data_IF_305523130805
#
_entry.id   IF_305523130805
#
_cell.length_a   1.000
_cell.length_b   1.000
_cell.length_c   1.000
_cell.angle_alpha   90.00
_cell.angle_beta   90.00
_cell.angle_gamma   90.00
#
_symmetry.space_group_name_H-M   'P 1'
#
loop_
_entity.id
_entity.type
_entity.pdbx_description
1 polymer ?
#
# COMPACT_ATOMS: atom_id res chain seq x y z
N UNK A 1 9.18 -17.50 12.16
CA UNK A 1 8.75 -16.63 11.12
C UNK A 1 8.90 -15.31 11.10
N UNK A 2 9.09 -14.34 10.37
CA UNK A 2 9.16 -12.38 10.51
C UNK A 2 7.48 -11.82 10.32
N UNK A 3 7.34 -11.50 11.13
CA UNK A 3 5.32 -10.78 10.79
C UNK A 3 5.43 -9.51 10.90
N UNK A 4 5.24 -8.94 9.86
CA UNK A 4 4.90 -7.51 9.65
C UNK A 4 3.25 -6.90 9.84
N UNK A 5 3.58 -6.08 9.72
CA UNK A 5 1.91 -5.60 9.71
C UNK A 5 1.87 -3.69 9.20
N UNK A 6 1.08 -3.80 7.93
CA UNK A 6 1.57 -2.89 7.00
C UNK A 6 0.68 -1.59 7.21
N UNK A 7 0.50 -0.63 7.16
CA UNK A 7 -0.95 0.01 6.60
C UNK A 7 -0.62 0.72 5.51
N UNK A 8 -2.00 0.77 4.46
CA UNK A 8 -2.20 1.99 3.43
C UNK A 8 -3.05 2.38 3.73
N UNK A 9 -2.86 3.92 2.76
CA UNK A 9 -3.60 5.07 2.47
C UNK A 9 -4.48 5.26 1.10
N UNK A 10 -5.71 5.08 1.16
CA UNK A 10 -5.97 5.66 -0.14
C UNK A 10 -6.72 6.87 0.39
N UNK A 11 -6.06 7.93 -0.84
CA UNK A 11 -5.89 9.39 -0.29
C UNK A 11 -6.50 10.24 -1.76
N UNK A 12 -7.85 10.65 -1.65
CA UNK A 12 -8.48 10.76 -2.77
C UNK A 12 -8.21 12.43 -3.23
N UNK A 13 -8.14 13.04 -4.11
CA UNK A 13 -8.73 14.69 -4.72
C UNK A 13 -9.49 15.06 -5.98
N UNK A 14 -10.86 14.82 -5.25
CA UNK A 14 -12.02 14.67 -6.44
C UNK A 14 -11.72 13.05 -7.01
N UNK A 15 -11.47 13.62 -8.61
CA UNK A 15 -11.40 11.31 -8.95
C UNK A 15 -10.20 11.15 -8.83
N UNK A 16 -9.22 11.74 -8.15
CA UNK A 16 -8.15 11.52 -8.51
C UNK A 16 -7.51 10.64 -6.83
N UNK A 17 -6.63 9.78 -7.35
CA UNK A 17 -5.93 8.60 -6.30
C UNK A 17 -4.50 9.48 -5.60
N UNK A 18 -4.03 9.41 -4.73
CA UNK A 18 -2.25 9.38 -4.68
C UNK A 18 -1.57 8.18 -4.80
N UNK A 19 -0.79 8.10 -5.49
CA UNK A 19 -0.14 7.34 -5.66
C UNK A 19 1.68 7.34 -5.33
N UNK A 20 2.31 7.06 -5.01
CA UNK A 20 3.87 7.07 -4.45
C UNK A 20 4.58 5.81 -5.38
N UNK A 21 6.02 6.41 -6.00
CA UNK A 21 6.57 5.38 -6.93
C UNK A 21 7.77 5.18 -5.89
N UNK A 22 7.88 3.74 -5.41
CA UNK A 22 8.77 3.28 -4.71
C UNK A 22 10.05 2.59 -5.60
N UNK A 23 11.10 3.01 -5.13
CA UNK A 23 12.46 2.49 -5.67
C UNK A 23 13.08 1.22 -4.74
N UNK A 24 13.19 0.30 -5.44
CA UNK A 24 14.00 -0.78 -5.12
C UNK A 24 14.85 -1.56 -5.28
N UNK A 25 15.86 -2.13 -4.34
CA UNK A 25 16.86 -3.01 -4.99
C UNK A 25 16.75 -3.54 -6.70
N UNK A 26 17.84 -3.46 -7.38
CA UNK A 26 18.47 -3.74 -8.23
C UNK A 26 17.53 -2.83 -9.37
N UNK A 27 17.30 -1.70 -8.93
CA UNK A 27 16.62 -0.87 -9.75
C UNK A 27 15.18 -1.09 -10.18
N UNK A 28 14.47 -2.26 -9.43
CA UNK A 28 13.24 -1.78 -9.95
C UNK A 28 12.67 -0.97 -9.44
N UNK A 29 11.76 -0.77 -9.95
CA UNK A 29 10.54 0.30 -9.01
C UNK A 29 8.63 -0.60 -9.10
N UNK A 30 7.96 0.04 -8.71
CA UNK A 30 6.48 0.02 -8.09
C UNK A 30 5.96 1.33 -7.61
N UNK A 31 4.42 1.02 -7.99
CA UNK A 31 3.91 2.22 -7.93
C UNK A 31 2.88 1.58 -6.49
N UNK A 32 2.58 2.54 -5.93
CA UNK A 32 1.30 1.40 -4.28
C UNK A 32 0.78 2.86 -3.49
N UNK A 33 -0.22 2.40 -2.93
CA UNK A 33 -0.73 3.58 -2.02
C UNK A 33 0.39 3.67 -1.17
N UNK A 34 0.45 5.12 -0.60
CA UNK A 34 1.34 5.50 0.62
C UNK A 34 1.12 4.97 1.63
N UNK A 35 1.76 4.63 2.58
CA UNK A 35 2.13 3.81 3.48
C UNK A 35 3.54 2.97 4.12
N UNK A 36 3.41 2.21 4.72
CA UNK A 36 4.83 1.59 5.26
C UNK A 36 4.47 0.40 6.66
N UNK A 37 5.14 -0.17 7.15
CA UNK A 37 5.37 -0.73 8.36
C UNK A 37 5.09 -0.07 9.40
N UNK A 38 4.16 -0.27 10.61
CA UNK A 38 4.16 -0.15 11.50
C UNK A 38 4.90 -0.32 12.51
N UNK A 39 5.96 0.91 12.93
CA UNK A 39 6.44 0.07 14.32
C UNK A 39 5.88 -0.02 15.46
N UNK A 40 6.52 -0.80 16.26
CA UNK A 40 6.13 -1.29 17.66
C UNK A 40 5.62 -0.39 18.49
N UNK A 41 4.74 -0.75 19.05
CA UNK A 41 3.68 0.42 19.73
C UNK A 41 2.97 1.63 19.44
N UNK A 42 2.77 1.86 18.32
CA UNK A 42 1.91 2.15 17.11
C UNK A 42 0.90 1.73 17.13
N UNK A 43 -0.18 2.65 16.86
CA UNK A 43 -1.74 1.97 16.15
C UNK A 43 -1.37 2.06 14.66
N UNK A 44 -2.34 0.90 13.97
CA UNK A 44 -2.05 0.92 12.69
C UNK A 44 -2.38 2.34 12.02
N UNK A 45 -2.94 2.89 12.37
CA UNK A 45 -3.45 4.36 12.17
C UNK A 45 -2.55 5.56 12.62
N UNK A 46 -1.67 5.34 13.94
CA UNK A 46 -0.76 6.29 13.75
C UNK A 46 0.89 6.43 12.83
N UNK A 47 0.51 4.86 12.90
CA UNK A 47 2.17 4.68 12.22
C UNK A 47 1.53 4.95 10.68
N UNK A 48 0.48 4.58 10.07
CA UNK A 48 0.24 5.11 8.63
C UNK A 48 -0.01 6.52 8.24
N UNK A 49 -0.40 7.31 9.23
CA UNK A 49 -0.32 9.19 9.54
C UNK A 49 1.27 9.55 9.50
N UNK A 50 2.10 8.85 9.72
CA UNK A 50 3.51 8.86 10.11
C UNK A 50 4.08 8.60 8.85
N UNK A 51 3.74 7.24 8.55
CA UNK A 51 4.61 7.41 7.28
C UNK A 51 3.79 7.83 5.82
N UNK A 52 2.93 8.41 5.63
CA UNK A 52 2.17 8.85 4.88
C UNK A 52 2.42 10.74 4.83
N UNK A 53 2.74 11.02 6.01
CA UNK A 53 3.78 12.49 6.25
C UNK A 53 5.14 12.27 5.61
N UNK A 54 5.60 11.26 5.96
CA UNK A 54 7.25 10.76 5.51
C UNK A 54 7.11 11.20 3.99
N UNK A 55 6.55 10.20 3.75
CA UNK A 55 6.47 9.95 2.04
C UNK A 55 6.00 10.67 0.89
N UNK A 56 4.89 11.72 1.29
CA UNK A 56 4.42 12.45 0.38
C UNK A 56 4.10 14.08 1.19
N UNK A 57 4.25 14.45 2.45
CA UNK A 57 4.22 15.41 3.08
C UNK A 57 3.18 15.97 3.67
N UNK A 58 2.00 15.34 2.93
CA UNK A 58 0.65 15.20 3.71
C UNK A 58 0.05 15.10 5.06
N UNK A 59 -0.50 16.15 5.70
CA UNK A 59 -1.12 15.53 6.73
C UNK A 59 -2.11 15.22 7.01
N UNK A 60 -3.03 13.95 7.19
CA UNK A 60 -4.03 13.62 7.00
C UNK A 60 -4.40 12.98 8.99
N UNK A 61 -5.40 14.21 9.10
CA UNK A 61 -6.18 14.27 10.42
C UNK A 61 -7.21 12.85 11.15
N UNK A 62 -7.34 12.67 10.30
CA UNK A 62 -8.64 11.17 10.36
C UNK A 62 -9.05 10.50 8.90
N UNK A 63 -9.00 8.84 9.91
CA UNK A 63 -9.12 8.02 8.72
C UNK A 63 -10.52 7.61 8.94
N UNK A 64 -10.91 6.63 8.05
CA UNK A 64 -12.18 5.71 7.95
C UNK A 64 -11.76 4.36 7.11
N UNK A 65 -11.58 3.19 7.91
CA UNK A 65 -11.75 1.88 7.92
C UNK A 65 -11.53 1.16 9.03
N UNK A 66 -10.52 -0.16 8.96
CA UNK A 66 -10.14 -0.87 7.64
C UNK A 66 -11.06 -0.58 6.61
N UNK A 67 -10.81 -0.08 5.29
CA UNK A 67 -11.69 -0.37 4.09
C UNK A 67 -11.62 -1.84 3.19
N UNK A 68 -10.22 -2.45 3.76
CA UNK A 68 -9.97 -4.18 3.20
C UNK A 68 -8.57 -3.76 4.00
N UNK A 69 -8.18 -5.45 3.98
CA UNK A 69 -7.59 -6.13 4.41
C UNK A 69 -6.33 -7.04 4.10
N UNK A 70 -5.18 -7.20 3.85
CA UNK A 70 -4.58 -8.22 3.06
C UNK A 70 -4.00 -9.34 4.51
N UNK A 71 -4.09 -10.61 3.87
CA UNK A 71 -2.88 -11.21 4.63
C UNK A 71 -2.01 -12.42 3.47
N UNK A 72 -0.69 -12.09 3.67
CA UNK A 72 0.34 -12.81 2.22
C UNK A 72 1.15 -13.72 3.31
N UNK A 73 1.30 -14.31 3.16
CA UNK A 73 2.43 -15.62 3.59
C UNK A 73 3.58 -16.12 2.78
N UNK A 74 5.10 -15.51 2.84
CA UNK A 74 5.71 -16.48 1.94
C UNK A 74 6.39 -17.24 3.02
N UNK A 75 6.04 -18.62 2.88
CA UNK A 75 6.45 -19.93 3.68
C UNK A 75 8.27 -20.24 3.00
N UNK A 76 8.77 -20.05 1.78
CA UNK A 76 9.76 -20.21 1.34
C UNK A 76 10.69 -19.05 2.08
N UNK A 77 10.43 -17.82 2.27
CA UNK A 77 11.24 -16.70 2.83
C UNK A 77 11.05 -16.63 4.14
N UNK A 78 10.31 -17.33 4.41
CA UNK A 78 10.07 -17.36 6.05
C UNK A 78 9.33 -15.71 6.77
N UNK A 79 7.92 -15.49 6.10
CA UNK A 79 7.02 -14.58 6.71
C UNK A 79 6.19 -14.43 6.36
N UNK A 80 5.25 -13.70 7.12
CA UNK A 80 4.14 -13.48 7.14
C UNK A 80 3.76 -11.60 7.22
N UNK A 81 2.68 -11.23 6.40
CA UNK A 81 2.70 -10.03 6.18
C UNK A 81 0.70 -9.88 6.65
N UNK A 82 0.53 -8.86 7.08
CA UNK A 82 -0.85 -8.10 7.47
C UNK A 82 -0.85 -6.73 7.03
N UNK A 83 -1.65 -6.77 5.56
CA UNK A 83 -1.97 -4.74 5.47
C UNK A 83 -3.41 -4.37 5.91
N UNK A 84 -3.56 -3.26 6.66
CA UNK A 84 -4.96 -2.95 6.45
C UNK A 84 -4.75 -1.53 5.75
N UNK A 85 -5.87 -1.28 4.63
CA UNK A 85 -5.83 0.31 4.21
C UNK A 85 -6.97 0.81 4.42
N UNK A 86 -6.94 1.67 5.04
CA UNK A 86 -7.86 3.01 5.67
C UNK A 86 -7.78 4.12 4.66
N UNK A 87 -9.01 4.90 4.42
CA UNK A 87 -9.22 5.67 3.40
C UNK A 87 -9.43 7.37 3.95
N UNK A 88 -8.53 8.24 3.68
CA UNK A 88 -8.51 9.34 4.30
C UNK A 88 -9.64 10.16 4.32
N UNK A 89 -10.11 10.88 5.10
CA UNK A 89 -11.39 11.95 5.17
C UNK A 89 -11.28 12.91 4.88
N UNK A 90 -9.76 13.37 5.16
CA UNK A 90 -9.28 14.81 4.97
C UNK A 90 -7.83 14.67 5.27
N UNK A 91 -7.35 15.64 4.32
CA UNK A 91 -5.53 15.82 4.70
C UNK A 91 -5.76 17.49 4.07
N UNK A 92 -4.13 17.65 4.59
CA UNK A 92 -3.64 19.19 4.26
C UNK A 92 -2.43 19.28 4.13
N UNK A 93 -1.28 20.09 3.91
CA UNK A 93 -0.21 20.36 3.19
C UNK A 93 -0.12 20.31 1.57
N UNK A 94 1.57 20.27 1.61
CA UNK A 94 1.77 20.44 0.39
C UNK A 94 2.65 19.12 0.17
N UNK A 95 2.86 18.33 -1.44
CA UNK A 95 3.53 17.21 -1.85
C UNK A 95 4.82 17.32 -1.35
N UNK A 96 5.53 16.96 -0.30
CA UNK A 96 7.22 17.30 -0.16
C UNK A 96 7.80 15.81 0.43
N UNK A 97 8.72 15.22 -0.19
CA UNK A 97 9.17 13.71 0.08
C UNK A 97 10.61 13.82 0.82
N UNK A 98 9.72 13.44 1.91
CA UNK A 98 11.41 13.32 3.28
C UNK A 98 11.04 11.83 4.03
N UNK A 99 11.10 11.11 2.87
CA UNK A 99 11.49 9.73 3.20
C UNK A 99 12.82 9.04 3.78
N UNK A 100 12.82 9.10 5.07
CA UNK A 100 14.07 8.66 5.82
C UNK A 100 14.52 7.41 4.99
N UNK A 101 13.76 6.45 4.99
CA UNK A 101 14.56 5.34 4.25
C UNK A 101 14.70 5.39 2.74
N UNK A 102 14.30 6.45 2.26
CA UNK A 102 14.94 6.94 0.72
C UNK A 102 14.52 6.13 -0.44
N UNK A 103 12.81 4.86 -0.30
CA UNK A 103 12.48 4.36 -1.34
C UNK A 103 11.63 5.23 -2.25
N UNK A 104 10.84 6.18 -1.34
CA UNK A 104 9.84 6.88 -2.26
C UNK A 104 10.64 8.19 -2.78
N UNK A 105 10.23 8.18 -4.03
CA UNK A 105 11.18 9.21 -4.92
C UNK A 105 10.45 10.31 -5.70
N UNK A 106 8.95 9.48 -6.09
CA UNK A 106 8.28 10.39 -6.50
C UNK A 106 6.63 9.74 -5.83
N UNK A 107 5.80 11.35 -6.08
CA UNK A 107 4.40 11.11 -5.94
C UNK A 107 3.55 11.73 -6.43
N UNK A 108 2.22 11.40 -6.83
CA UNK A 108 1.27 11.89 -8.60
C UNK A 108 0.51 11.62 -7.95
N UNK A 109 -0.47 11.88 -8.41
CA UNK A 109 -2.11 12.27 -7.95
C UNK A 109 -2.74 11.31 -9.80
N UNK A 110 -3.30 10.43 -9.77
CA UNK A 110 -3.56 9.63 -11.47
C UNK A 110 -5.31 9.34 -10.76
N UNK A 111 -6.13 9.84 -12.12
CA UNK A 111 -7.30 9.44 -12.00
C UNK A 111 -7.32 8.11 -11.88
N UNK A 112 -8.86 7.50 -11.51
CA UNK A 112 -8.91 6.13 -11.34
C UNK A 112 -8.86 5.40 -12.80
N UNK A 113 -8.72 5.83 -13.53
CA UNK A 113 -9.23 4.96 -15.04
C UNK A 113 -7.72 4.69 -15.38
N UNK A 114 -6.20 5.16 -14.99
CA UNK A 114 -5.66 5.31 -15.23
C UNK A 114 -4.67 3.91 -14.15
N UNK A 115 -5.36 3.36 -13.13
CA UNK A 115 -4.59 2.46 -12.32
C UNK A 115 -4.91 1.29 -13.11
N UNK A 116 -5.40 0.75 -13.44
CA UNK A 116 -5.22 -0.70 -14.13
C UNK A 116 -3.92 -0.62 -15.20
N UNK A 117 -3.88 0.10 -15.72
CA UNK A 117 -2.38 0.56 -16.47
C UNK A 117 -1.10 0.45 -15.57
N UNK A 118 -1.30 1.67 -14.74
CA UNK A 118 -0.68 1.90 -13.78
C UNK A 118 0.03 0.66 -13.06
N UNK A 119 -0.45 0.03 -12.38
CA UNK A 119 -0.57 -1.30 -11.54
C UNK A 119 -0.48 -2.52 -12.57
N UNK A 120 -0.34 -2.38 -13.39
CA UNK A 120 -0.22 -3.63 -14.86
C UNK A 120 1.10 -4.67 -14.22
N UNK A 121 1.58 -5.65 -14.59
CA UNK A 121 2.65 -6.33 -13.89
C UNK A 121 3.31 -5.92 -12.81
N UNK A 122 2.58 -5.63 -11.56
CA UNK A 122 2.74 -5.37 -10.42
C UNK A 122 2.10 -6.88 -9.74
N UNK A 123 2.50 -6.87 -8.30
CA UNK A 123 2.27 -8.25 -7.61
C UNK A 123 0.96 -8.35 -7.59
N UNK A 124 -0.06 -9.35 -7.58
CA UNK A 124 -1.49 -9.48 -7.38
C UNK A 124 -1.80 -9.05 -6.14
N UNK A 125 -0.71 -9.03 -5.07
CA UNK A 125 -1.46 -8.74 -3.87
C UNK A 125 -1.66 -7.06 -3.58
N UNK A 126 -0.82 -6.02 -4.40
CA UNK A 126 -0.71 -5.14 -4.42
C UNK A 126 -2.14 -4.38 -5.43
N UNK A 127 -2.38 -4.98 -6.67
CA UNK A 127 -2.81 -4.04 -7.63
C UNK A 127 -4.43 -4.86 -7.39
N UNK A 128 -4.62 -6.23 -6.69
CA UNK A 128 -6.30 -7.13 -7.00
C UNK A 128 -7.33 -6.08 -5.97
N UNK A 129 -6.78 -5.78 -4.57
CA UNK A 129 -7.53 -5.25 -3.71
C UNK A 129 -7.76 -4.08 -3.55
N UNK A 130 -6.87 -3.34 -3.97
CA UNK A 130 -6.91 -1.53 -4.56
C UNK A 130 -7.94 -1.66 -5.47
N UNK A 131 -7.87 -2.36 -6.89
CA UNK A 131 -8.71 -2.14 -8.14
C UNK A 131 -10.14 -2.56 -7.47
N UNK A 132 -10.17 -3.71 -6.55
CA UNK A 132 -11.60 -4.56 -6.39
C UNK A 132 -12.75 -3.61 -5.70
N UNK A 133 -11.63 -2.54 -4.50
CA UNK A 133 -12.01 -1.30 -4.26
C UNK A 133 -12.74 -0.15 -4.50
N UNK A 134 -12.13 -0.17 -5.53
CA UNK A 134 -12.07 1.36 -6.61
C UNK A 134 -13.24 0.84 -8.02
N UNK A 135 -13.21 -0.05 -7.52
CA UNK A 135 -14.56 -0.94 -8.65
C UNK A 135 -16.03 -1.10 -7.67
N UNK A 136 -15.97 -1.02 -6.65
CA UNK A 136 -16.66 -1.60 -6.19
C UNK A 136 -17.00 -3.40 -6.20
N UNK A 137 -16.27 -3.82 -5.75
CA UNK A 137 -16.06 -5.68 -6.38
C UNK A 137 -15.38 -5.83 -5.05
N UNK A 138 -15.24 -5.90 -3.56
CA UNK A 138 -15.03 -5.96 -2.50
C UNK A 138 -15.65 -7.59 -1.83
N UNK A 139 -14.74 -8.14 -1.72
CA UNK A 139 -15.77 -9.29 -1.40
C UNK A 139 -16.22 -9.10 -0.27
N UNK A 140 -17.15 -9.74 0.41
CA UNK A 140 -17.89 -9.58 1.51
C UNK A 140 -17.64 -9.61 2.91
N UNK A 141 -16.25 -9.99 2.98
CA UNK A 141 -15.75 -9.84 4.53
C UNK A 141 -14.40 -8.97 4.43
N UNK A 142 -14.19 -8.05 3.16
CA UNK A 142 -13.34 -7.28 2.51
C UNK A 142 -11.89 -7.56 2.68
N UNK A 143 -11.54 -8.62 2.87
CA UNK A 143 -9.96 -9.07 3.38
C UNK A 143 -9.79 -10.55 2.05
N UNK A 144 -8.87 -10.29 1.57
CA UNK A 144 -7.74 -11.19 0.78
C UNK A 144 -6.33 -11.48 1.07
N UNK A 145 -6.42 -12.99 0.92
CA UNK A 145 -5.60 -13.74 1.37
C UNK A 145 -4.19 -14.36 0.25
N UNK A 146 -3.44 -14.14 0.31
CA UNK A 146 -2.64 -14.66 -0.59
C UNK A 146 -1.14 -15.53 -0.13
N UNK A 147 -0.89 -16.52 -1.03
CA UNK A 147 0.73 -17.02 -0.87
C UNK A 147 1.48 -16.82 -1.41
N UNK A 148 2.89 -16.03 -1.04
CA UNK A 148 4.35 -15.61 -1.85
C UNK A 148 5.07 -16.82 -2.32
N UNK A 149 4.84 -17.39 -3.57
CA UNK A 149 6.36 -18.38 -4.07
C UNK A 149 7.11 -17.65 -4.40
N UNK A 150 8.14 -18.77 -3.88
CA UNK A 150 9.69 -18.38 -4.35
C UNK A 150 10.34 -16.93 -3.11
N UNK A 151 11.81 -17.14 -3.91
CA UNK A 151 13.05 -17.22 -2.61
C UNK A 151 13.74 -16.12 -2.70
N UNK A 152 13.64 -15.66 -4.07
CA UNK A 152 14.65 -14.68 -5.34
C UNK A 152 13.78 -13.50 -5.51
N UNK A 153 13.91 -12.20 -4.95
CA UNK A 153 13.52 -11.08 -5.81
C UNK A 153 13.53 -11.33 -6.98
N UNK A 154 12.59 -10.63 -7.94
CA UNK A 154 12.01 -10.92 -8.92
C UNK A 154 11.73 -11.59 -9.72
N UNK A 155 11.27 -13.28 -8.93
CA UNK A 155 11.05 -14.21 -8.85
C UNK A 155 9.99 -14.58 -8.72
N UNK A 156 9.51 -13.63 -7.78
CA UNK A 156 8.01 -14.12 -6.80
C UNK A 156 6.87 -13.85 -7.53
N UNK A 157 5.76 -15.09 -7.15
CA UNK A 157 4.50 -15.28 -7.81
C UNK A 157 3.30 -15.07 -6.26
N UNK A 158 2.87 -13.97 -5.90
CA UNK A 158 1.43 -14.33 -5.51
C UNK A 158 0.42 -15.31 -6.08
N UNK A 159 -0.09 -15.60 -5.63
CA UNK A 159 -1.55 -16.67 -5.60
C UNK A 159 -2.30 -16.52 -4.86
N UNK A 160 -3.89 -15.97 -5.32
CA UNK A 160 -5.12 -15.55 -3.89
C UNK A 160 -5.25 -17.03 -3.31
N UNK A 161 -5.58 -16.96 -2.34
CA UNK A 161 -5.83 -18.40 -1.15
C UNK A 161 -7.28 -18.48 -1.04
#
# INVERSE_FOLDING_TARGET
MRKWTVGGGVIFDADRILMVQNHRRGGRTDWSTPGGVIDEGETVVQGLTREVKEETGLAVASWVGPIYTISAEAPEMDWTLRVEVHQATGFSGDIQIEDPDGIVREVQWFTRDLLPSLLEGQQLWLREPLLSYLDERLPDDAHFNYRVLGNEAGQLRAERV
#
